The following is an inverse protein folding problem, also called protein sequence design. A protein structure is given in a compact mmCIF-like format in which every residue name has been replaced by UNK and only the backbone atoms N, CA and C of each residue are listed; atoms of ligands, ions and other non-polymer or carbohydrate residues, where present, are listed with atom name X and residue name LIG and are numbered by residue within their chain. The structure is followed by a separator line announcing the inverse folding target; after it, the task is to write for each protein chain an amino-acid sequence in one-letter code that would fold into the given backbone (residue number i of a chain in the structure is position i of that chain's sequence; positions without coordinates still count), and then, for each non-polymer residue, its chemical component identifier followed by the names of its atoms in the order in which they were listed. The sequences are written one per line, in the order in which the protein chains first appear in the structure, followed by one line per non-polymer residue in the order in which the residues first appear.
data_IF_487033996118
#
_entry.id   IF_487033996118
#
_cell.length_a   1.000
_cell.length_b   1.000
_cell.length_c   1.000
_cell.angle_alpha   90.00
_cell.angle_beta   90.00
_cell.angle_gamma   90.00
#
_symmetry.space_group_name_H-M   'P 1'
#
loop_
_entity.id
_entity.type
_entity.pdbx_description
1 polymer ?
#
# COMPACT_ATOMS: atom_id res chain seq x y z
N UNK A 1 3.69 4.21 10.43
CA UNK A 1 3.01 5.53 9.85
C UNK A 1 1.83 6.22 10.78
N UNK A 2 2.57 7.34 10.58
CA UNK A 2 1.46 8.81 11.85
C UNK A 2 0.08 8.64 10.83
N UNK A 3 -1.17 8.95 11.69
CA UNK A 3 -2.46 8.83 11.66
C UNK A 3 -2.55 9.87 10.39
N UNK A 4 -2.46 10.44 9.53
CA UNK A 4 -2.58 11.47 8.50
C UNK A 4 -2.66 11.02 6.93
N UNK A 5 -2.05 10.38 6.35
CA UNK A 5 -2.31 9.27 5.51
C UNK A 5 -3.29 8.59 4.78
N UNK A 6 -4.53 8.21 6.00
CA UNK A 6 -5.38 6.82 5.43
C UNK A 6 -6.59 8.16 5.33
N UNK A 7 -6.58 9.92 5.63
CA UNK A 7 -7.98 10.82 5.22
C UNK A 7 -7.48 10.90 3.69
N UNK A 8 -6.13 11.21 3.26
CA UNK A 8 -5.65 11.32 1.98
C UNK A 8 -6.09 10.24 1.16
N UNK A 9 -6.14 9.12 1.24
CA UNK A 9 -6.13 8.11 0.15
C UNK A 9 -7.74 7.87 0.65
N UNK A 10 -8.35 8.31 0.78
CA UNK A 10 -9.87 8.61 0.82
C UNK A 10 -10.07 9.38 -0.39
N UNK A 11 -9.67 10.53 -0.33
CA UNK A 11 -9.99 11.73 -1.17
C UNK A 11 -8.96 11.06 -2.46
N UNK A 12 -8.27 10.32 -2.85
CA UNK A 12 -7.56 10.44 -4.15
C UNK A 12 -8.64 9.82 -5.46
N UNK A 13 -8.48 9.92 -6.39
CA UNK A 13 -9.32 9.19 -7.63
C UNK A 13 -8.72 7.50 -7.34
N UNK A 14 -9.46 6.73 -8.47
CA UNK A 14 -9.34 5.52 -7.90
C UNK A 14 -8.01 5.13 -8.90
N UNK A 15 -7.54 5.80 -9.59
CA UNK A 15 -6.25 5.31 -10.75
C UNK A 15 -5.52 5.93 -9.94
N UNK A 16 -5.29 6.78 -9.24
CA UNK A 16 -3.99 7.35 -8.14
C UNK A 16 -3.82 6.05 -7.41
N UNK A 17 -5.00 5.40 -6.89
CA UNK A 17 -4.82 4.40 -5.77
C UNK A 17 -4.17 3.10 -6.36
N UNK A 18 -4.26 3.00 -7.48
CA UNK A 18 -4.05 1.90 -8.52
C UNK A 18 -2.55 2.17 -8.88
N UNK A 19 -2.28 3.64 -9.32
CA UNK A 19 -0.74 3.86 -9.46
C UNK A 19 -0.08 3.42 -7.87
N UNK A 20 -0.13 4.13 -7.21
CA UNK A 20 0.24 3.87 -5.39
C UNK A 20 0.78 2.34 -5.17
N UNK A 21 -0.56 1.50 -5.25
CA UNK A 21 -0.94 0.02 -5.17
C UNK A 21 0.49 -0.40 -6.17
N UNK A 22 0.90 -0.19 -7.17
CA UNK A 22 1.37 -0.62 -8.22
C UNK A 22 2.57 -0.33 -7.49
N UNK A 23 3.15 0.94 -7.60
CA UNK A 23 4.13 1.64 -6.39
C UNK A 23 4.36 0.57 -5.46
N UNK A 24 4.03 0.29 -4.88
CA UNK A 24 3.83 -0.36 -3.36
C UNK A 24 4.33 -1.91 -3.90
N UNK A 25 3.79 -2.43 -4.23
CA UNK A 25 4.31 -3.59 -4.58
C UNK A 25 5.25 -4.04 -5.06
N UNK A 26 6.36 -2.61 -5.79
CA UNK A 26 7.74 -3.28 -6.80
C UNK A 26 8.51 -2.70 -5.85
N UNK A 27 8.08 -1.23 -4.69
CA UNK A 27 8.98 -1.81 -3.52
C UNK A 27 9.17 -3.02 -2.65
N UNK A 28 8.15 -3.47 -2.48
CA UNK A 28 7.92 -4.46 -1.65
C UNK A 28 8.47 -5.93 -2.31
N UNK A 29 8.36 -5.80 -3.85
CA UNK A 29 9.56 -7.09 -4.47
C UNK A 29 10.88 -6.47 -4.18
N UNK A 30 11.27 -5.49 -4.02
CA UNK A 30 13.04 -5.17 -4.11
C UNK A 30 13.36 -5.42 -2.42
N UNK A 31 12.00 -4.61 -1.86
CA UNK A 31 12.71 -5.07 -0.22
C UNK A 31 13.25 -6.49 0.48
N UNK A 32 11.74 -7.58 -0.39
CA UNK A 32 12.11 -8.97 -0.49
C UNK A 32 13.73 -9.79 -1.17
N UNK A 33 14.01 -9.07 -2.24
CA UNK A 33 14.98 -9.45 -2.51
C UNK A 33 15.97 -8.80 -1.80
N UNK A 34 16.19 -7.88 -1.75
CA UNK A 34 17.22 -6.90 -0.39
C UNK A 34 17.04 -7.53 0.91
N UNK A 35 15.87 -8.26 1.31
CA UNK A 35 15.89 -9.27 2.69
C UNK A 35 16.71 -10.34 2.46
N UNK A 36 16.65 -10.97 0.93
CA UNK A 36 16.96 -12.38 1.07
C UNK A 36 18.36 -12.47 0.70
N UNK A 37 18.98 -11.32 0.26
CA UNK A 37 20.36 -10.88 0.31
C UNK A 37 21.14 -10.62 1.56
N UNK A 38 20.00 -10.33 2.46
CA UNK A 38 20.80 -10.04 4.10
C UNK A 38 20.83 -9.04 4.27
N UNK A 39 20.48 -7.74 3.38
CA UNK A 39 21.06 -6.48 3.18
C UNK A 39 20.57 -5.41 4.68
N UNK A 40 18.98 -6.13 4.31
CA UNK A 40 18.05 -5.13 5.05
C UNK A 40 18.34 -5.20 6.31
N UNK A 41 18.42 -3.96 7.19
CA UNK A 41 18.67 -3.73 8.69
C UNK A 41 16.84 -3.38 9.11
N UNK A 42 16.27 -2.90 8.35
CA UNK A 42 14.68 -2.70 8.63
C UNK A 42 13.41 -3.33 8.28
N UNK A 43 13.25 -4.50 8.65
CA UNK A 43 12.40 -5.47 8.55
C UNK A 43 10.86 -4.71 8.93
N UNK A 44 10.62 -4.05 9.79
CA UNK A 44 9.65 -2.94 10.06
C UNK A 44 9.44 -2.31 8.96
N UNK A 45 9.93 -1.88 7.56
CA UNK A 45 9.11 -1.29 6.42
C UNK A 45 8.39 -2.35 5.99
N UNK A 46 8.85 -3.17 5.89
CA UNK A 46 8.08 -4.57 5.02
C UNK A 46 6.68 -4.52 5.52
N UNK A 47 6.85 -4.72 7.03
CA UNK A 47 5.35 -4.40 7.25
C UNK A 47 4.60 -3.61 7.52
N UNK A 48 5.21 -2.16 7.03
CA UNK A 48 4.52 -1.48 7.37
C UNK A 48 4.07 -1.14 5.74
N UNK A 49 4.70 -1.45 4.64
CA UNK A 49 4.71 -1.44 3.29
C UNK A 49 3.04 -2.62 2.88
N UNK A 50 3.38 -3.87 3.63
CA UNK A 50 1.85 -4.77 3.58
C UNK A 50 0.94 -4.29 4.20
N UNK A 51 0.92 -3.50 5.01
CA UNK A 51 -0.22 -2.72 5.48
C UNK A 51 -0.97 -1.52 4.72
N UNK A 52 -0.41 -0.93 4.53
CA UNK A 52 -0.47 -0.07 3.41
C UNK A 52 -1.28 -0.35 2.18
N UNK A 53 -0.21 -1.46 1.31
CA UNK A 53 -1.09 -2.63 0.60
C UNK A 53 -2.20 -3.04 0.91
N UNK A 54 -2.48 -3.30 2.18
CA UNK A 54 -3.96 -3.99 2.31
C UNK A 54 -4.89 -3.11 2.55
N UNK A 55 -4.89 -1.40 3.40
CA UNK A 55 -5.45 -0.89 3.49
C UNK A 55 -6.04 0.07 1.87
N UNK A 56 -4.81 -0.15 0.97
CA UNK A 56 -5.35 0.59 -0.14
C UNK A 56 -6.33 -0.27 -1.16
N UNK A 57 -6.40 -1.41 -0.85
CA UNK A 57 -7.24 -2.65 -1.41
C UNK A 57 -8.50 -2.88 -0.86
N UNK A 58 -8.53 -2.12 0.54
CA UNK A 58 -9.97 -2.05 1.21
C UNK A 58 -10.77 -1.35 1.04
N UNK A 59 -9.88 0.07 0.47
CA UNK A 59 -10.26 1.23 0.48
C UNK A 59 -11.08 1.10 -1.36
N UNK A 60 -10.20 0.79 -1.96
CA UNK A 60 -10.81 0.46 -3.36
C UNK A 60 -12.27 -0.68 -3.33
N UNK A 61 -12.00 -1.69 -2.60
CA UNK A 61 -12.75 -2.55 -2.42
C UNK A 61 -14.28 -1.60 -1.94
N UNK A 62 -14.24 -0.69 -1.16
CA UNK A 62 -15.10 -0.02 -0.58
C UNK A 62 -16.13 1.12 -1.27
N UNK A 63 -15.09 1.41 -2.35
CA UNK A 63 -15.99 2.12 -3.09
C UNK A 63 -16.13 1.52 -4.59
N UNK A 64 -15.55 0.33 -4.75
CA UNK A 64 -16.47 -0.08 -5.69
C UNK A 64 -17.94 -1.22 -5.10
N UNK A 65 -17.89 -1.26 -3.89
CA UNK A 65 -18.99 -1.47 -3.29
C UNK A 65 -20.12 -0.63 -3.24
N UNK A 66 -19.80 0.59 -2.56
CA UNK A 66 -20.79 1.72 -2.75
C UNK A 66 -20.88 2.26 -4.23
N UNK A 67 -20.34 2.22 -5.39
CA UNK A 67 -20.55 2.04 -7.24
C UNK A 67 -21.65 0.92 -7.12
N UNK A 68 -22.19 -0.02 -6.72
CA UNK A 68 -23.11 -0.75 -7.04
C UNK A 68 -24.36 -0.72 -6.05
N UNK A 69 -24.41 0.08 -5.50
CA UNK A 69 -25.43 0.41 -4.57
C UNK A 69 -26.18 1.96 -5.36
#
# INVERSE_FOLDING_TARGET
MKPREIKELKNKPRADLEKLLHEARERLRVLRFDLAAGKVKNVGELRMLQKDIARMLTFLRMSDAQAKQ
#
